data_IF_074982156242
#
_entry.id   IF_074982156242
#
_cell.length_a   1.000
_cell.length_b   1.000
_cell.length_c   1.000
_cell.angle_alpha   90.00
_cell.angle_beta   90.00
_cell.angle_gamma   90.00
#
_symmetry.space_group_name_H-M   'P 1'
#
loop_
_entity.id
_entity.type
_entity.pdbx_description
1 polymer ?
#
# COMPACT_ATOMS: atom_id res chain seq x y z
N UNK A 1 -5.18 -9.56 -14.56
CA UNK A 1 -5.36 -9.34 -13.05
C UNK A 1 -6.12 -8.46 -12.86
N UNK A 2 -6.55 -7.63 -11.74
CA UNK A 2 -7.48 -6.64 -11.21
C UNK A 2 -6.95 -5.61 -12.00
N UNK A 3 -8.13 -4.63 -12.33
CA UNK A 3 -7.81 -3.94 -12.67
C UNK A 3 -8.56 -2.35 -11.58
N UNK A 4 -7.71 -1.56 -11.01
CA UNK A 4 -7.90 -0.23 -9.72
C UNK A 4 -7.67 0.93 -10.95
N UNK A 5 -8.37 0.91 -11.77
CA UNK A 5 -8.41 2.46 -12.21
C UNK A 5 -9.55 3.11 -12.11
N UNK A 6 -10.36 2.03 -11.51
CA UNK A 6 -12.10 2.91 -11.03
C UNK A 6 -11.25 2.98 -9.52
N UNK A 7 -10.69 2.75 -8.94
CA UNK A 7 -10.39 2.59 -7.28
C UNK A 7 -9.18 3.37 -6.74
N UNK A 8 -8.14 2.98 -7.98
CA UNK A 8 -7.05 3.97 -7.33
C UNK A 8 -5.66 3.91 -8.89
N UNK A 9 -5.58 4.96 -8.83
CA UNK A 9 -3.98 5.23 -9.66
C UNK A 9 -3.00 4.20 -9.52
N UNK A 10 -2.67 3.27 -10.47
CA UNK A 10 -1.92 2.29 -10.22
C UNK A 10 -0.54 2.88 -11.36
N UNK A 11 0.39 3.45 -10.85
CA UNK A 11 1.59 4.12 -11.50
C UNK A 11 3.16 3.38 -11.44
N UNK A 12 3.95 2.93 -12.78
CA UNK A 12 5.07 2.39 -12.00
C UNK A 12 5.80 3.72 -12.33
N UNK A 13 6.93 3.38 -11.53
CA UNK A 13 7.90 4.70 -11.93
C UNK A 13 9.63 4.19 -12.03
N UNK A 14 10.30 4.66 -12.13
CA UNK A 14 11.91 4.31 -12.64
C UNK A 14 12.53 4.09 -11.20
N UNK A 15 12.13 5.69 -10.48
CA UNK A 15 12.90 5.84 -8.71
C UNK A 15 11.40 6.15 -7.43
N UNK A 16 11.66 5.29 -6.66
CA UNK A 16 11.19 6.26 -5.37
C UNK A 16 11.41 7.62 -5.43
N UNK A 17 12.04 8.10 -5.74
CA UNK A 17 11.89 9.57 -5.33
C UNK A 17 11.30 10.47 -6.60
N UNK A 18 11.15 9.90 -7.86
CA UNK A 18 10.62 10.48 -8.85
C UNK A 18 8.72 10.72 -8.20
N UNK A 19 8.62 9.26 -7.55
CA UNK A 19 7.47 8.59 -7.61
C UNK A 19 6.25 9.52 -6.62
N UNK A 20 7.76 9.38 -5.35
CA UNK A 20 6.94 10.73 -4.30
C UNK A 20 6.85 12.17 -4.67
N UNK A 21 8.04 12.34 -5.62
CA UNK A 21 7.50 13.44 -6.55
C UNK A 21 5.95 14.23 -6.43
N UNK A 22 5.71 13.23 -7.18
CA UNK A 22 4.53 13.63 -7.95
C UNK A 22 3.13 13.37 -6.92
N UNK A 23 3.28 12.99 -5.68
CA UNK A 23 2.55 12.87 -4.79
C UNK A 23 3.00 13.75 -3.91
N UNK A 24 3.35 15.24 -3.46
CA UNK A 24 4.49 15.68 -2.47
C UNK A 24 3.33 15.58 -1.25
N UNK A 25 1.80 15.88 -1.01
CA UNK A 25 0.90 16.08 -0.22
C UNK A 25 0.06 14.82 0.77
N UNK A 26 0.50 13.40 -0.57
CA UNK A 26 0.55 12.35 0.12
C UNK A 26 0.67 11.62 1.00
N UNK A 27 0.36 11.06 2.23
CA UNK A 27 0.78 10.25 3.16
C UNK A 27 0.92 8.64 2.49
N UNK A 28 1.80 8.34 2.70
CA UNK A 28 2.39 7.26 2.27
C UNK A 28 2.21 6.05 2.91
N UNK A 29 1.59 4.70 2.89
CA UNK A 29 2.05 3.95 3.68
C UNK A 29 2.50 2.35 2.71
N UNK A 30 4.07 2.00 3.68
CA UNK A 30 4.82 1.06 3.12
C UNK A 30 3.87 -0.32 3.45
N UNK A 31 3.81 -1.08 2.63
CA UNK A 31 3.33 -2.70 2.58
C UNK A 31 4.61 -3.38 3.06
N UNK A 32 4.37 -3.77 4.23
CA UNK A 32 5.81 -4.83 4.80
C UNK A 32 5.47 -5.68 5.74
N UNK A 33 6.22 -6.98 5.44
CA UNK A 33 5.90 -8.00 6.63
C UNK A 33 7.24 -7.69 7.73
N UNK A 34 8.01 -6.73 8.11
CA UNK A 34 8.81 -6.19 8.97
C UNK A 34 8.52 -4.90 9.75
N UNK A 35 7.18 -5.12 10.26
CA UNK A 35 6.86 -4.31 11.23
C UNK A 35 5.33 -4.92 12.26
N UNK A 36 5.38 -4.69 12.93
CA UNK A 36 3.56 -5.19 13.88
C UNK A 36 2.71 -4.40 13.44
N UNK A 37 2.78 -3.41 12.63
CA UNK A 37 1.58 -2.53 12.28
C UNK A 37 0.39 -2.96 11.68
N UNK A 38 -0.82 -3.05 11.82
CA UNK A 38 -1.58 -4.04 11.02
C UNK A 38 -2.22 -2.80 9.79
N UNK A 39 -2.99 -3.41 8.86
CA UNK A 39 -2.98 -2.10 7.80
C UNK A 39 -4.02 -1.41 8.06
N UNK A 40 -5.01 -2.61 8.87
CA UNK A 40 -6.71 -2.11 8.95
C UNK A 40 -6.71 -1.24 10.50
N UNK A 41 -5.81 -1.60 10.77
CA UNK A 41 -6.04 0.10 12.17
C UNK A 41 -5.41 0.91 11.50
N UNK A 42 -4.70 1.74 10.25
CA UNK A 42 -4.58 2.63 9.71
C UNK A 42 -6.52 3.12 9.69
N UNK A 43 -6.20 4.50 10.05
CA UNK A 43 -7.03 5.62 9.74
C UNK A 43 -7.20 6.26 8.01
N UNK A 44 -7.35 5.44 6.94
CA UNK A 44 -7.06 5.86 5.73
C UNK A 44 -8.07 7.44 5.34
N UNK A 45 -6.90 8.03 4.48
CA UNK A 45 -7.51 9.28 3.87
C UNK A 45 -7.97 9.29 2.70
N UNK A 46 -8.58 9.66 1.86
CA UNK A 46 -8.73 9.81 0.36
C UNK A 46 -7.28 10.76 -0.19
N UNK A 47 -6.63 10.41 -1.07
CA UNK A 47 -5.22 10.56 -1.73
C UNK A 47 -4.22 10.18 -0.82
N UNK A 48 -4.26 8.94 0.42
CA UNK A 48 -3.10 8.49 1.11
C UNK A 48 -2.83 7.32 -0.49
N UNK A 49 -1.34 7.55 -0.49
CA UNK A 49 -0.48 6.30 -1.12
C UNK A 49 -0.12 5.16 -0.05
N UNK A 50 -0.42 3.88 -1.70
CA UNK A 50 -0.15 2.64 -1.21
C UNK A 50 0.90 1.76 -1.60
N UNK A 51 2.27 1.41 -0.96
CA UNK A 51 3.48 1.50 -1.61
C UNK A 51 3.52 -0.08 -1.39
N UNK A 52 3.83 -0.71 -2.26
CA UNK A 52 4.30 -2.44 -2.41
C UNK A 52 5.51 -2.47 -3.01
N UNK A 53 6.38 -3.51 -2.91
CA UNK A 53 7.24 -3.69 -3.36
C UNK A 53 7.16 -5.49 -4.79
N UNK A 54 8.09 -5.29 -5.08
CA UNK A 54 7.95 -6.81 -6.36
C UNK A 54 7.54 -7.73 -5.08
N UNK A 55 7.12 -8.81 -6.02
CA UNK A 55 6.72 -10.27 -5.08
C UNK A 55 7.53 -11.01 -4.42
N UNK A 56 9.21 -10.77 -5.24
CA UNK A 56 10.03 -11.98 -4.56
C UNK A 56 10.67 -11.54 -3.27
N UNK A 57 10.98 -10.16 -3.04
CA UNK A 57 11.92 -9.75 -1.86
C UNK A 57 11.05 -8.32 -1.83
N UNK A 58 9.95 -8.28 -1.88
CA UNK A 58 9.31 -7.05 -1.08
C UNK A 58 9.87 -5.79 -1.47
N UNK A 59 9.35 -4.60 -0.04
CA UNK A 59 10.08 -3.02 -0.57
C UNK A 59 11.60 -3.55 0.15
N UNK A 60 12.69 -2.55 -0.36
CA UNK A 60 13.80 -2.85 -0.19
C UNK A 60 14.14 -1.71 1.23
N UNK A 61 15.06 -2.58 2.42
CA UNK A 61 15.07 -1.39 3.29
C UNK A 61 15.38 0.04 2.89
N UNK A 62 16.49 0.35 1.82
CA UNK A 62 16.65 1.55 1.69
C UNK A 62 15.30 2.44 1.68
N UNK A 63 14.65 1.56 0.74
CA UNK A 63 13.28 2.61 0.43
C UNK A 63 12.13 2.41 2.27
N UNK A 64 12.25 1.85 2.54
CA UNK A 64 11.32 1.49 4.03
C UNK A 64 11.89 2.43 4.65
N UNK A 65 13.08 2.72 4.62
CA UNK A 65 13.86 4.22 5.40
C UNK A 65 13.67 5.10 4.67
N UNK A 66 12.74 5.73 3.88
CA UNK A 66 12.79 6.67 3.27
C UNK A 66 11.80 7.58 4.24
N UNK A 67 12.53 8.97 4.25
CA UNK A 67 11.64 9.84 5.43
C UNK A 67 10.01 10.47 5.11
N UNK A 68 9.99 10.16 3.54
CA UNK A 68 7.98 10.31 3.35
C UNK A 68 7.39 9.41 3.59
N UNK A 69 7.85 8.25 3.86
CA UNK A 69 6.84 7.24 4.50
C UNK A 69 6.52 7.59 5.65
N UNK A 70 4.48 7.43 5.82
CA UNK A 70 4.15 7.76 6.91
C UNK A 70 4.66 7.12 7.94
N UNK A 71 4.06 5.57 7.96
CA UNK A 71 3.95 4.35 8.44
C UNK A 71 4.10 2.83 7.64
N UNK A 72 4.75 2.12 8.05
CA UNK A 72 4.97 0.27 7.83
C UNK A 72 3.90 -0.15 8.32
N UNK A 73 3.06 -1.12 7.26
CA UNK A 73 1.96 -1.72 8.07
C UNK A 73 2.03 -3.26 7.22
N UNK A 74 1.49 -3.73 7.60
CA UNK A 74 1.74 -5.63 7.14
C UNK A 74 0.12 -5.60 7.24
N UNK A 75 -0.50 -6.74 6.07
CA UNK A 75 -1.46 -7.50 5.78
C UNK A 75 -1.16 -8.70 6.72
N UNK A 76 -1.98 -8.90 7.85
CA UNK A 76 -1.83 -10.21 9.11
C UNK A 76 -2.40 -11.28 8.07
N UNK A 77 -1.33 -12.38 8.38
CA UNK A 77 -1.26 -13.65 7.52
C UNK A 77 -1.15 -14.82 9.21
N UNK A 78 -1.69 -16.05 9.05
CA UNK A 78 -1.38 -16.89 10.02
C UNK A 78 -0.32 -17.71 9.72
N UNK A 79 0.36 -17.72 11.10
CA UNK A 79 2.01 -18.36 11.30
C UNK A 79 2.42 -19.29 9.65
N UNK A 80 3.21 -20.09 9.11
CA UNK A 80 3.73 -20.74 8.59
C UNK A 80 2.94 -20.62 7.27
N UNK A 81 2.16 -19.98 7.13
CA UNK A 81 0.86 -19.58 5.32
C UNK A 81 2.13 -18.61 5.00
N UNK A 82 1.74 -18.95 3.69
CA UNK A 82 2.58 -18.26 2.68
C UNK A 82 1.65 -16.88 2.40
N UNK A 83 2.68 -15.50 2.53
CA UNK A 83 1.47 -14.27 1.73
C UNK A 83 1.42 -14.06 0.86
N UNK A 84 0.25 -13.37 0.86
CA UNK A 84 -0.09 -13.03 -0.50
C UNK A 84 0.40 -12.57 -1.27
N UNK A 85 0.16 -12.46 -3.14
CA UNK A 85 0.85 -12.44 -4.10
C UNK A 85 0.31 -10.84 -4.04
N UNK A 86 1.25 -10.01 -4.35
CA UNK A 86 1.21 -8.75 -4.62
C UNK A 86 -0.28 -8.24 -4.94
N UNK A 87 -0.53 -8.82 -6.53
CA UNK A 87 -1.93 -8.28 -6.70
C UNK A 87 -3.52 -8.35 -5.47
N UNK A 88 -3.36 -9.62 -4.95
CA UNK A 88 -4.18 -10.08 -3.90
C UNK A 88 -3.94 -9.32 -2.57
N UNK A 89 -2.52 -8.53 -2.52
CA UNK A 89 -2.29 -8.09 -1.57
C UNK A 89 -2.84 -6.20 -1.67
N UNK A 90 -2.56 -5.95 -2.76
CA UNK A 90 -2.86 -4.63 -3.42
C UNK A 90 -4.23 -4.69 -3.10
N UNK A 91 -5.07 -5.53 -4.05
CA UNK A 91 -6.89 -5.86 -3.61
C UNK A 91 -7.05 -5.14 -2.21
N UNK A 92 -6.39 -6.15 -1.53
CA UNK A 92 -7.33 -6.22 0.05
C UNK A 92 -6.78 -4.73 0.67
N UNK A 93 -5.65 -4.08 0.21
CA UNK A 93 -5.53 -2.80 0.78
C UNK A 93 -6.48 -1.60 0.75
N UNK A 94 -6.61 -1.91 -0.86
CA UNK A 94 -7.81 -0.97 -1.55
C UNK A 94 -8.68 -0.66 -1.11
N UNK A 95 -9.22 -1.94 -1.22
CA UNK A 95 -10.89 -1.66 -0.59
C UNK A 95 -10.61 -1.95 0.53
N UNK A 96 -9.68 -2.25 1.95
CA UNK A 96 -9.75 -1.72 2.82
C UNK A 96 -9.72 -0.31 2.93
N UNK A 97 -9.35 0.48 2.54
CA UNK A 97 -9.45 1.96 2.58
C UNK A 97 -10.27 2.31 1.88
N UNK A 98 -11.02 2.07 1.00
CA UNK A 98 -12.15 2.38 -0.02
C UNK A 98 -13.30 1.88 1.06
N UNK A 99 -13.20 1.05 1.61
CA UNK A 99 -14.41 0.78 2.72
C UNK A 99 -14.52 1.48 3.95
N UNK A 100 -13.44 1.98 4.38
CA UNK A 100 -13.20 3.26 5.12
C UNK A 100 -13.75 4.44 4.90
N UNK A 101 -13.36 4.88 3.83
CA UNK A 101 -14.51 5.84 3.28
C UNK A 101 -15.70 5.70 2.74
N UNK A 102 -15.84 4.78 3.23
CA UNK A 102 -17.62 4.55 2.74
C UNK A 102 -18.33 4.36 1.72
N UNK A 103 -16.97 3.48 0.58
CA UNK A 103 -17.22 2.80 -0.72
C UNK A 103 -17.41 4.42 -1.58
N UNK A 104 -17.53 5.15 -1.17
CA UNK A 104 -17.35 6.57 -2.20
C UNK A 104 -17.55 6.50 -3.33
N UNK A 105 -18.56 6.84 -4.03
CA UNK A 105 -18.71 6.50 -5.56
C UNK A 105 -18.84 5.14 -6.03
N UNK A 106 -19.12 4.05 -5.22
CA UNK A 106 -19.71 2.90 -5.18
C UNK A 106 -20.81 2.56 -5.66
N UNK A 107 -21.13 1.65 -6.17
CA UNK A 107 -22.89 1.07 -6.64
C UNK A 107 -23.43 0.16 -6.18
#
# INVERSE_FOLDING_TARGET
>A
GLDYHDLADVIIHPDIDACFDTIPDSRIFAFTAHTEHHYHEVSYQDGDALLFGNEANGIPDEHLAHPRITRHVRIPMLPARRSMNLTNSASVAVYEAWRQLGFLGGI
#
